data_IF_665888577793
#
_entry.id   IF_665888577793
#
_cell.length_a   1.000
_cell.length_b   1.000
_cell.length_c   1.000
_cell.angle_alpha   90.00
_cell.angle_beta   90.00
_cell.angle_gamma   90.00
#
_symmetry.space_group_name_H-M   'P 1'
#
loop_
_entity.id
_entity.type
_entity.pdbx_description
1 polymer ?
#
# COMPACT_ATOMS: atom_id res chain seq x y z
N UNK A 1 -26.90 13.09 -8.18
CA UNK A 1 -25.77 13.89 -7.36
C UNK A 1 -24.13 13.24 -7.63
N UNK A 2 -23.42 13.90 -8.32
CA UNK A 2 -21.63 13.36 -8.47
C UNK A 2 -21.58 13.23 -7.54
N UNK A 3 -20.97 12.17 -7.03
CA UNK A 3 -19.90 11.94 -5.98
C UNK A 3 -18.51 12.10 -6.65
N UNK A 4 -18.52 13.86 -7.14
CA UNK A 4 -16.90 14.24 -7.30
C UNK A 4 -16.06 14.11 -6.03
N UNK A 5 -15.17 12.97 -6.30
CA UNK A 5 -13.98 12.55 -5.16
C UNK A 5 -13.15 13.75 -4.95
N UNK A 6 -12.85 14.34 -3.83
CA UNK A 6 -11.71 15.52 -3.28
C UNK A 6 -10.80 14.98 -3.07
N UNK A 7 -9.57 16.03 -3.59
CA UNK A 7 -8.05 14.96 -2.91
C UNK A 7 -8.30 16.23 -1.97
N UNK A 8 -7.78 15.58 -0.54
CA UNK A 8 -7.21 16.26 0.41
C UNK A 8 -5.82 17.22 0.13
N UNK A 9 -6.04 18.35 0.71
CA UNK A 9 -5.08 19.38 0.36
C UNK A 9 -3.83 18.32 1.74
N UNK A 10 -2.56 18.59 0.35
CA UNK A 10 -1.42 18.25 1.88
C UNK A 10 -0.79 19.54 2.47
N UNK A 11 -0.89 18.75 3.93
CA UNK A 11 -0.42 19.86 4.89
C UNK A 11 1.07 19.76 5.05
N UNK A 12 1.51 20.85 6.27
CA UNK A 12 2.53 21.84 5.89
C UNK A 12 3.33 19.93 6.86
N UNK A 13 4.66 20.20 6.25
CA UNK A 13 6.04 19.42 6.73
C UNK A 13 6.16 19.15 8.46
N UNK A 14 5.98 20.75 8.64
CA UNK A 14 6.02 21.09 10.51
C UNK A 14 4.55 20.37 11.08
N UNK A 15 3.85 20.07 10.51
CA UNK A 15 2.73 19.94 11.15
C UNK A 15 2.73 18.23 10.94
N UNK A 16 3.47 17.52 9.69
CA UNK A 16 3.36 16.02 9.66
C UNK A 16 4.74 15.75 10.12
N UNK A 17 5.87 15.94 10.38
CA UNK A 17 7.06 15.19 11.02
C UNK A 17 7.28 15.73 12.01
N UNK A 18 7.51 17.34 11.90
CA UNK A 18 8.93 18.44 12.95
C UNK A 18 8.14 18.88 14.06
N UNK A 19 8.29 20.01 14.34
CA UNK A 19 8.38 20.81 15.66
C UNK A 19 7.06 20.62 16.00
N UNK A 20 6.18 21.10 15.16
CA UNK A 20 4.35 20.77 16.16
C UNK A 20 3.88 19.62 16.33
N UNK A 21 4.70 18.37 15.20
CA UNK A 21 4.48 16.69 15.90
C UNK A 21 4.43 16.05 16.88
N UNK A 22 3.40 15.93 17.39
CA UNK A 22 3.58 15.27 19.09
C UNK A 22 3.05 13.70 18.66
N UNK A 23 4.26 13.13 19.40
CA UNK A 23 4.11 11.78 18.86
C UNK A 23 4.01 10.95 20.44
N UNK A 24 3.07 9.60 20.14
CA UNK A 24 2.72 9.07 21.50
C UNK A 24 2.20 7.28 21.35
N UNK A 25 3.15 6.70 21.98
CA UNK A 25 2.64 5.20 21.79
C UNK A 25 1.30 5.21 22.25
N UNK A 26 0.66 4.51 21.06
CA UNK A 26 -0.64 4.00 21.15
C UNK A 26 -0.84 3.06 22.68
N UNK A 27 -2.38 3.21 23.08
CA UNK A 27 -2.43 2.38 24.29
C UNK A 27 -3.53 1.12 23.68
N UNK A 28 -2.49 -0.18 23.32
CA UNK A 28 -2.89 -1.17 22.85
C UNK A 28 -4.11 -1.83 23.46
N UNK A 29 -4.65 -1.65 24.76
CA UNK A 29 -5.53 -1.97 25.41
C UNK A 29 -7.07 -1.53 25.13
N UNK A 30 -7.11 -0.40 24.74
CA UNK A 30 -8.49 0.46 23.87
C UNK A 30 -8.46 0.66 22.08
N UNK A 31 -8.24 -0.64 22.38
CA UNK A 31 -8.47 -0.50 20.37
C UNK A 31 -8.84 -0.02 19.55
N UNK A 32 -10.13 0.90 20.05
CA UNK A 32 -11.38 1.20 19.16
C UNK A 32 -10.78 3.07 19.47
N UNK A 33 -10.19 3.43 20.32
CA UNK A 33 -9.31 4.75 20.33
C UNK A 33 -8.09 4.69 19.91
N UNK A 34 -7.36 3.56 19.73
CA UNK A 34 -6.38 3.15 18.24
C UNK A 34 -6.90 3.39 17.05
N UNK A 35 -7.95 2.47 16.93
CA UNK A 35 -8.43 2.67 15.18
C UNK A 35 -8.78 3.91 14.87
N UNK A 36 -9.73 4.56 15.66
CA UNK A 36 -10.14 6.13 15.88
C UNK A 36 -9.02 7.15 15.14
N UNK A 37 -7.64 7.04 15.86
CA UNK A 37 -6.50 7.59 15.85
C UNK A 37 -5.88 7.21 14.96
N UNK A 38 -6.01 5.73 14.58
CA UNK A 38 -5.13 5.45 13.06
C UNK A 38 -5.95 6.37 11.89
N UNK A 39 -7.33 5.72 12.09
CA UNK A 39 -8.19 6.18 10.65
C UNK A 39 -8.15 8.02 10.87
N UNK A 40 -8.24 8.32 11.98
CA UNK A 40 -8.07 10.17 11.63
C UNK A 40 -7.26 10.62 11.40
N UNK A 41 -6.05 10.33 11.51
CA UNK A 41 -4.49 10.56 10.99
C UNK A 41 -4.55 10.27 9.46
N UNK A 42 -4.89 9.18 9.12
CA UNK A 42 -4.93 8.59 7.46
C UNK A 42 -5.59 9.53 6.70
N UNK A 43 -7.00 9.72 7.55
CA UNK A 43 -8.11 10.63 6.45
C UNK A 43 -7.50 12.42 6.76
N UNK A 44 -6.81 13.06 7.60
CA UNK A 44 -5.83 13.89 7.79
C UNK A 44 -4.51 14.60 7.34
N UNK A 45 -4.47 13.60 6.89
CA UNK A 45 -2.69 13.11 5.95
C UNK A 45 -2.53 12.61 4.88
N UNK A 46 -3.64 12.47 4.53
CA UNK A 46 -4.24 11.45 2.93
C UNK A 46 -2.74 11.66 2.42
N UNK A 47 -2.93 13.02 1.55
CA UNK A 47 -2.04 13.43 0.80
C UNK A 47 -0.23 13.52 0.72
N UNK A 48 -0.26 13.93 2.61
CA UNK A 48 1.31 13.41 2.78
C UNK A 48 1.99 12.07 3.17
N UNK A 49 0.56 10.68 3.19
CA UNK A 49 1.50 9.42 3.18
C UNK A 49 1.40 9.10 1.51
N UNK A 50 0.80 9.54 0.99
CA UNK A 50 0.69 9.40 -0.38
C UNK A 50 2.19 10.04 -0.95
N UNK A 51 2.20 11.38 -0.88
CA UNK A 51 3.76 11.40 -0.86
C UNK A 51 4.98 10.81 -0.29
N UNK A 52 5.06 10.47 0.75
CA UNK A 52 5.56 10.00 1.56
C UNK A 52 6.01 8.14 1.04
N UNK A 53 4.84 7.56 0.41
CA UNK A 53 4.60 6.41 -0.62
C UNK A 53 5.60 6.60 -1.41
N UNK A 54 5.19 7.44 -2.34
CA UNK A 54 6.02 7.91 -3.29
C UNK A 54 7.21 7.68 -3.13
N UNK A 55 7.89 8.77 -1.95
CA UNK A 55 9.58 9.09 -1.71
C UNK A 55 9.86 7.78 -1.79
N UNK A 56 9.36 7.05 -0.23
CA UNK A 56 10.24 5.57 0.56
C UNK A 56 10.54 4.85 -1.09
N UNK A 57 8.86 4.80 -1.70
CA UNK A 57 9.21 3.14 -2.85
C UNK A 57 9.95 3.87 -3.71
N UNK A 58 10.84 4.96 -4.61
CA UNK A 58 11.72 6.23 -5.08
C UNK A 58 13.16 5.98 -4.28
N UNK A 59 13.19 6.05 -3.34
CA UNK A 59 14.92 5.93 -2.61
C UNK A 59 15.07 4.11 -2.72
N UNK A 60 14.23 3.45 -2.51
CA UNK A 60 14.39 2.12 -2.15
C UNK A 60 14.72 1.19 -4.30
N UNK A 61 13.75 2.32 -4.71
CA UNK A 61 14.23 1.89 -6.31
C UNK A 61 15.17 2.18 -6.84
N UNK A 62 15.89 3.63 -6.14
CA UNK A 62 17.48 4.16 -6.38
C UNK A 62 18.47 3.51 -5.77
N UNK A 63 18.05 2.74 -4.50
CA UNK A 63 19.21 2.04 -3.73
C UNK A 63 19.51 0.70 -4.35
N UNK A 64 18.41 -0.08 -5.12
CA UNK A 64 18.52 -1.46 -5.52
C UNK A 64 17.48 -1.24 -7.02
N UNK A 65 17.87 -0.61 -8.26
CA UNK A 65 17.21 -0.54 -9.04
C UNK A 65 16.90 -1.58 -10.08
N UNK A 66 17.92 -2.48 -10.26
CA UNK A 66 18.12 -3.84 -11.38
C UNK A 66 17.45 -4.67 -10.18
N UNK A 67 17.44 -4.47 -9.08
CA UNK A 67 16.89 -5.97 -8.29
C UNK A 67 14.73 -5.21 -8.59
N UNK A 68 14.67 -3.82 -8.48
CA UNK A 68 12.73 -3.83 -8.66
C UNK A 68 12.88 -4.05 -10.06
N UNK A 69 13.67 -3.51 -11.05
CA UNK A 69 13.36 -4.05 -12.54
C UNK A 69 13.16 -5.62 -12.97
N UNK A 70 14.12 -6.02 -12.01
CA UNK A 70 13.67 -7.46 -11.92
C UNK A 70 12.47 -8.15 -10.93
N UNK A 71 12.62 -7.87 -10.26
CA UNK A 71 11.40 -7.95 -9.37
C UNK A 71 9.86 -8.20 -10.00
N UNK A 72 9.45 -6.85 -10.71
CA UNK A 72 8.59 -6.48 -11.54
C UNK A 72 8.49 -7.19 -12.61
N UNK A 73 9.28 -7.24 -13.15
CA UNK A 73 9.49 -8.03 -14.60
C UNK A 73 8.99 -9.96 -14.36
N UNK A 74 9.86 -10.26 -12.88
CA UNK A 74 9.41 -11.41 -12.57
C UNK A 74 7.46 -11.94 -11.88
N UNK A 75 6.99 -11.11 -10.95
CA UNK A 75 6.12 -10.75 -10.83
C UNK A 75 4.60 -11.09 -12.27
N UNK A 76 5.48 -9.57 -12.71
CA UNK A 76 4.32 -9.71 -14.14
C UNK A 76 4.29 -11.00 -14.71
N UNK A 77 5.50 -11.56 -15.25
CA UNK A 77 5.68 -12.67 -15.65
C UNK A 77 5.30 -13.82 -15.27
N UNK A 78 5.36 -14.02 -14.00
CA UNK A 78 4.33 -15.27 -13.08
C UNK A 78 2.82 -14.55 -13.62
N UNK A 79 2.42 -13.30 -13.19
CA UNK A 79 0.68 -12.99 -13.27
C UNK A 79 0.28 -13.31 -15.09
N UNK A 80 1.30 -13.15 -15.96
CA UNK A 80 0.97 -13.59 -17.39
C UNK A 80 0.75 -14.91 -17.38
N UNK A 81 1.64 -15.73 -17.44
CA UNK A 81 1.46 -16.96 -16.88
C UNK A 81 0.61 -17.47 -16.52
N UNK A 82 0.03 -17.06 -15.36
CA UNK A 82 -0.86 -17.66 -14.65
C UNK A 82 -2.54 -17.14 -15.89
N UNK A 83 -2.44 -15.89 -16.26
CA UNK A 83 -3.70 -15.82 -17.57
C UNK A 83 -3.63 -16.49 -18.79
N UNK A 84 -2.09 -16.62 -19.23
CA UNK A 84 -2.36 -17.69 -20.40
C UNK A 84 -2.83 -18.99 -20.23
N UNK A 85 -2.28 -19.46 -18.69
CA UNK A 85 -2.36 -20.96 -18.75
C UNK A 85 -3.77 -21.08 -18.40
N UNK A 86 -4.85 -19.96 -17.40
CA UNK A 86 -6.21 -20.09 -17.26
C UNK A 86 -6.65 -20.06 -18.92
N UNK A 87 -6.41 -19.16 -19.16
CA UNK A 87 -7.36 -18.79 -20.50
C UNK A 87 -6.93 -19.80 -21.56
N UNK A 88 -5.91 -20.46 -21.61
CA UNK A 88 -5.07 -21.33 -22.64
C UNK A 88 -5.36 -22.37 -22.56
N UNK A 89 -6.05 -23.08 -21.69
CA UNK A 89 -5.77 -24.70 -21.11
C UNK A 89 -5.17 -25.60 -22.01
N UNK A 90 -6.19 -25.65 -23.19
CA UNK A 90 -5.91 -26.57 -24.28
C UNK A 90 -4.84 -26.82 -25.35
N UNK A 91 -4.17 -25.39 -25.47
CA UNK A 91 -2.70 -25.07 -25.61
C UNK A 91 -1.81 -25.48 -24.98
N UNK A 92 -2.18 -25.70 -23.80
CA UNK A 92 -0.76 -25.75 -22.44
C UNK A 92 -1.17 -27.61 -22.25
N UNK A 93 -1.95 -27.55 -22.24
CA UNK A 93 -2.12 -29.21 -22.20
C UNK A 93 -1.76 -30.19 -23.52
N UNK A 94 -1.73 -29.45 -25.03
CA UNK A 94 -1.19 -30.31 -26.31
C UNK A 94 0.05 -29.76 -26.41
N UNK A 95 0.43 -28.97 -25.74
CA UNK A 95 2.39 -28.49 -25.58
C UNK A 95 2.49 -29.92 -24.61
N UNK A 96 2.30 -30.28 -23.82
CA UNK A 96 2.69 -31.02 -22.81
C UNK A 96 2.68 -32.45 -23.02
N UNK A 97 1.41 -33.07 -23.82
CA UNK A 97 1.63 -34.38 -24.81
C UNK A 97 2.57 -34.24 -25.76
N UNK A 98 2.63 -33.03 -26.61
CA UNK A 98 3.30 -33.44 -27.70
C UNK A 98 4.98 -33.05 -27.94
N UNK A 99 5.35 -32.21 -26.02
CA UNK A 99 6.56 -32.24 -26.04
C UNK A 99 6.96 -32.35 -24.51
N UNK A 100 7.20 -33.52 -24.17
CA UNK A 100 7.42 -34.15 -22.78
C UNK A 100 8.53 -33.71 -22.43
N UNK A 101 9.44 -33.76 -23.23
CA UNK A 101 11.02 -33.27 -22.34
C UNK A 101 11.11 -32.14 -22.27
N UNK A 102 10.73 -31.32 -23.50
CA UNK A 102 10.73 -30.09 -23.42
C UNK A 102 9.97 -29.15 -21.89
N UNK A 103 8.95 -30.28 -22.51
CA UNK A 103 8.00 -29.51 -20.76
C UNK A 103 8.65 -29.81 -19.55
N UNK A 104 9.75 -31.02 -19.13
CA UNK A 104 10.89 -31.17 -18.19
C UNK A 104 11.20 -29.93 -17.80
N UNK A 105 12.06 -29.89 -19.30
CA UNK A 105 12.82 -28.48 -19.04
C UNK A 105 12.40 -27.49 -19.09
N UNK A 106 11.46 -26.99 -18.99
CA UNK A 106 10.45 -25.71 -18.95
C UNK A 106 10.64 -25.54 -17.45
N UNK A 107 9.73 -26.81 -16.82
CA UNK A 107 9.53 -27.01 -15.07
C UNK A 107 10.97 -26.65 -14.83
N UNK A 108 12.11 -27.67 -14.63
CA UNK A 108 13.44 -26.95 -14.48
C UNK A 108 13.78 -25.72 -14.25
N UNK A 109 13.96 -25.50 -15.05
CA UNK A 109 14.19 -23.70 -15.85
C UNK A 109 13.49 -22.97 -15.00
N UNK A 110 12.58 -22.87 -15.04
CA UNK A 110 11.39 -22.08 -14.26
C UNK A 110 11.33 -21.95 -12.37
N UNK A 111 11.78 -23.57 -12.14
CA UNK A 111 12.18 -23.68 -10.74
C UNK A 111 13.46 -22.64 -10.47
N UNK A 112 14.27 -22.92 -11.55
CA UNK A 112 15.43 -22.36 -11.15
C UNK A 112 15.84 -20.77 -11.04
N UNK A 113 14.92 -20.36 -12.46
CA UNK A 113 14.42 -18.73 -12.56
C UNK A 113 13.72 -18.26 -11.04
N UNK A 114 12.83 -19.56 -10.62
CA UNK A 114 11.96 -18.53 -9.99
C UNK A 114 13.24 -18.06 -8.40
N UNK A 115 13.82 -18.85 -7.97
CA UNK A 115 15.10 -19.28 -6.95
C UNK A 115 16.13 -18.41 -7.02
N UNK A 116 16.49 -18.11 -8.20
CA UNK A 116 17.41 -16.50 -9.00
C UNK A 116 16.91 -15.55 -8.68
N UNK A 117 15.14 -15.31 -8.69
CA UNK A 117 14.37 -13.99 -9.08
C UNK A 117 13.95 -13.71 -7.25
N UNK A 118 13.78 -14.74 -6.60
CA UNK A 118 13.49 -14.59 -5.54
C UNK A 118 13.76 -13.59 -4.65
N UNK A 119 15.32 -13.24 -4.57
CA UNK A 119 15.91 -12.49 -3.59
C UNK A 119 15.32 -10.42 -4.37
N UNK A 120 15.20 -10.38 -5.41
CA UNK A 120 14.32 -9.25 -6.10
C UNK A 120 13.23 -9.47 -6.25
N UNK A 121 12.01 -10.09 -6.01
CA UNK A 121 10.82 -9.95 -6.11
C UNK A 121 11.07 -9.69 -4.54
N UNK A 122 11.60 -10.44 -3.32
CA UNK A 122 11.39 -10.26 -1.90
C UNK A 122 11.80 -8.02 -1.60
N UNK A 123 12.85 -7.81 -2.22
CA UNK A 123 13.04 -6.16 -2.41
C UNK A 123 12.10 -5.77 -3.43
N UNK A 124 11.16 -6.04 -4.03
CA UNK A 124 10.43 -5.21 -4.66
C UNK A 124 9.37 -4.87 -3.85
N UNK A 125 8.88 -6.50 -3.51
CA UNK A 125 7.38 -6.18 -2.35
C UNK A 125 7.95 -5.72 -1.36
N UNK A 126 9.51 -5.22 -0.82
CA UNK A 126 9.74 -4.66 0.66
C UNK A 126 9.60 -3.36 0.21
N UNK A 127 10.41 -3.03 -1.28
CA UNK A 127 9.82 -1.52 -1.67
C UNK A 127 8.11 -1.15 -1.45
N UNK A 128 7.19 -1.85 -1.72
CA UNK A 128 5.63 -1.88 -1.47
C UNK A 128 5.41 -1.87 -0.11
N UNK A 129 5.68 -2.43 0.81
CA UNK A 129 5.59 -2.81 2.03
C UNK A 129 6.12 -1.70 2.62
N UNK A 130 7.62 -1.16 3.23
CA UNK A 130 7.71 -0.60 3.63
C UNK A 130 7.03 0.54 4.03
N UNK A 131 6.88 1.83 2.57
CA UNK A 131 6.09 2.87 3.09
C UNK A 131 4.42 2.73 3.71
N UNK A 132 3.62 1.29 3.47
CA UNK A 132 2.45 1.03 4.28
C UNK A 132 2.78 1.14 5.55
N UNK A 133 4.00 0.08 6.09
CA UNK A 133 4.27 -0.24 7.60
C UNK A 133 4.37 1.45 8.38
N UNK A 134 5.27 2.32 7.57
CA UNK A 134 5.47 3.66 8.08
C UNK A 134 4.58 4.39 7.99
N UNK A 135 3.61 4.66 7.25
CA UNK A 135 2.40 5.36 7.46
C UNK A 135 1.41 5.02 8.73
N UNK A 136 1.66 3.24 8.80
CA UNK A 136 0.89 2.73 9.86
C UNK A 136 1.56 3.30 11.35
N UNK A 137 2.45 3.03 11.38
CA UNK A 137 3.52 3.73 12.49
C UNK A 137 3.33 4.91 12.53
N UNK A 138 3.46 6.16 12.02
CA UNK A 138 3.21 7.39 11.83
C UNK A 138 1.71 7.42 12.50
N UNK A 139 0.97 6.98 11.80
CA UNK A 139 -0.93 7.11 11.76
C UNK A 139 -1.06 6.39 13.16
N UNK A 140 -0.45 5.56 13.74
CA UNK A 140 -0.44 5.02 14.96
C UNK A 140 0.27 5.89 16.37
N UNK A 141 1.07 6.37 15.79
CA UNK A 141 1.96 7.17 16.89
C UNK A 141 1.88 8.98 17.06
N UNK A 142 1.03 9.73 16.07
CA UNK A 142 0.38 10.81 15.94
C UNK A 142 -0.35 10.94 16.66
N UNK A 143 -0.48 11.93 17.88
CA UNK A 143 -1.18 12.81 18.76
C UNK A 143 -1.75 13.65 17.97
N UNK A 144 -2.75 14.18 17.95
CA UNK A 144 -3.48 15.14 17.81
C UNK A 144 -3.77 16.38 18.63
N UNK A 145 -3.50 17.64 18.27
CA UNK A 145 -3.84 18.58 18.85
C UNK A 145 -5.23 18.92 19.10
N UNK A 146 -5.35 19.61 20.25
CA UNK A 146 -6.78 19.98 20.59
C UNK A 146 -7.50 21.27 19.50
N UNK A 147 -6.53 21.66 19.00
CA UNK A 147 -7.02 22.68 17.97
C UNK A 147 -7.03 22.33 16.89
N UNK A 148 -6.67 21.46 16.45
CA UNK A 148 -6.58 20.42 15.04
C UNK A 148 -8.16 19.93 15.09
N UNK A 149 -8.42 19.52 16.43
CA UNK A 149 -9.51 18.81 16.58
C UNK A 149 -11.36 19.87 16.02
N UNK A 150 -10.61 20.96 16.38
CA UNK A 150 -12.56 21.76 16.32
C UNK A 150 -11.96 22.29 14.69
N UNK A 151 -10.95 22.17 14.17
CA UNK A 151 -11.27 22.68 12.58
C UNK A 151 -11.69 21.10 11.99
N UNK A 152 -11.09 20.03 12.34
CA UNK A 152 -11.99 18.73 12.27
C UNK A 152 -13.13 18.93 12.10
N UNK A 153 -13.84 19.33 12.79
CA UNK A 153 -15.61 19.48 12.66
C UNK A 153 -16.42 19.75 10.97
N UNK A 154 -15.46 20.75 10.87
CA UNK A 154 -15.80 21.59 9.70
C UNK A 154 -15.75 20.22 8.17
N UNK A 155 -14.17 20.24 8.48
CA UNK A 155 -13.53 19.37 7.25
C UNK A 155 -14.13 17.61 6.81
N UNK A 156 -14.82 17.41 8.81
CA UNK A 156 -15.34 16.07 8.11
C UNK A 156 -16.37 15.55 7.16
N UNK A 157 -16.78 16.39 6.89
CA UNK A 157 -18.14 16.48 5.51
C UNK A 157 -17.32 16.39 4.30
N UNK A 158 -16.47 16.53 4.31
CA UNK A 158 -15.13 16.87 3.20
C UNK A 158 -14.18 15.17 3.06
N UNK A 159 -13.73 15.06 4.01
CA UNK A 159 -13.12 13.81 3.98
C UNK A 159 -13.81 12.67 3.59
N UNK A 160 -15.40 12.36 3.58
CA UNK A 160 -15.97 11.29 3.51
C UNK A 160 -15.74 11.24 2.14
N UNK A 161 -15.79 12.32 1.39
CA UNK A 161 -15.67 12.30 -0.14
C UNK A 161 -14.09 11.81 -0.86
N UNK A 162 -13.13 11.88 -0.17
CA UNK A 162 -11.91 11.55 -0.49
C UNK A 162 -11.41 9.97 -0.75
N UNK A 163 -10.22 9.64 -1.51
CA UNK A 163 -10.17 7.87 -1.82
C UNK A 163 -10.11 7.49 -0.21
N UNK A 164 -9.48 7.86 0.20
CA UNK A 164 -8.85 7.23 2.20
C UNK A 164 -10.65 7.21 2.65
N UNK A 165 -10.97 7.80 2.48
CA UNK A 165 -12.70 8.25 3.16
C UNK A 165 -13.39 7.10 2.60
N UNK A 166 -13.86 6.94 1.21
CA UNK A 166 -14.13 5.92 0.88
C UNK A 166 -13.46 4.54 0.53
N UNK A 167 -12.16 4.25 1.08
CA UNK A 167 -11.64 3.28 1.53
C UNK A 167 -12.22 2.62 3.16
N UNK A 168 -11.88 3.81 3.76
CA UNK A 168 -12.16 3.05 5.41
C UNK A 168 -13.70 3.15 5.51
N UNK A 169 -14.62 3.55 4.99
CA UNK A 169 -15.93 3.67 4.90
C UNK A 169 -15.84 2.19 4.40
N UNK A 170 -16.05 1.92 3.21
CA UNK A 170 -15.36 0.27 2.70
C UNK A 170 -15.18 -0.82 3.56
N UNK A 171 -13.97 -0.82 4.53
CA UNK A 171 -13.37 -1.40 5.49
C UNK A 171 -14.66 -0.88 6.89
N UNK A 172 -15.94 -0.50 6.97
CA UNK A 172 -16.81 -0.61 7.72
C UNK A 172 -16.27 0.54 9.08
N UNK A 173 -15.39 1.32 8.91
CA UNK A 173 -14.87 2.48 10.08
C UNK A 173 -15.89 3.50 10.50
N UNK A 174 -16.76 3.68 9.43
CA UNK A 174 -17.83 4.50 9.48
C UNK A 174 -17.83 5.62 11.02
N UNK A 175 -18.03 4.86 12.13
CA UNK A 175 -17.91 5.56 13.37
C UNK A 175 -16.59 6.42 14.17
N UNK A 176 -15.65 5.92 13.52
CA UNK A 176 -14.59 6.78 13.98
C UNK A 176 -14.01 8.11 12.91
N UNK A 177 -14.92 8.30 11.54
CA UNK A 177 -15.32 8.86 11.04
C UNK A 177 -16.14 10.62 11.68
N UNK A 178 -16.80 9.84 12.48
CA UNK A 178 -18.12 10.96 13.09
C UNK A 178 -18.14 11.24 14.68
N UNK A 179 -17.52 10.32 14.83
CA UNK A 179 -16.68 10.64 16.52
C UNK A 179 -15.90 11.45 16.84
#
# INVERSE_FOLDING_TARGET
>A
MSNEVEIAPLRSLSDFLLESARFQIPNVKDLDKWSNRVCSNLLYYQTNYFFMAVVVFLIVGLVHPIKMICGILAVGAVFGLFCYVTNSKRSATKFKRDHPVLSLLVIFSGGYFVVYMLGSVLIFLFGIMLPVVLIFIHSSLRLRSIRNKLTNKIETIGFKKTPMGLFLEALGQESSITS
#
